data_IF_349392330389
#
_entry.id   IF_349392330389
#
_cell.length_a   1.000
_cell.length_b   1.000
_cell.length_c   1.000
_cell.angle_alpha   90.00
_cell.angle_beta   90.00
_cell.angle_gamma   90.00
#
_symmetry.space_group_name_H-M   'P 1'
#
loop_
_entity.id
_entity.type
_entity.pdbx_description
1 polymer ?
#
# COMPACT_ATOMS: atom_id res chain seq x y z
N UNK A 1 26.74 -6.33 -1.92
CA UNK A 1 27.43 -6.96 -2.98
C UNK A 1 28.04 -5.83 -3.30
N UNK A 2 29.44 -5.78 -4.07
CA UNK A 2 29.86 -4.89 -4.76
C UNK A 2 29.41 -5.24 -6.30
N UNK A 3 29.09 -3.77 -7.06
CA UNK A 3 28.72 -4.03 -8.43
C UNK A 3 29.40 -5.03 -9.31
N UNK A 4 30.66 -5.76 -9.48
CA UNK A 4 31.49 -6.36 -9.54
C UNK A 4 30.98 -7.94 -9.84
N UNK A 5 30.34 -8.05 -8.51
CA UNK A 5 30.26 -9.58 -8.28
C UNK A 5 28.74 -9.77 -9.34
N UNK A 6 27.80 -8.72 -9.04
CA UNK A 6 26.52 -8.67 -10.17
C UNK A 6 26.45 -8.90 -11.30
N UNK A 7 27.58 -8.15 -11.89
CA UNK A 7 27.85 -8.18 -13.45
C UNK A 7 28.60 -9.87 -13.44
N UNK A 8 29.48 -9.96 -13.18
CA UNK A 8 29.99 -11.92 -13.19
C UNK A 8 28.49 -12.62 -13.08
N UNK A 9 27.79 -12.22 -12.24
CA UNK A 9 26.88 -13.77 -11.99
C UNK A 9 25.73 -13.35 -13.11
N UNK A 10 25.37 -12.32 -13.70
CA UNK A 10 24.75 -11.84 -14.68
C UNK A 10 25.72 -12.41 -16.25
N UNK A 11 26.69 -12.70 -16.57
CA UNK A 11 27.25 -12.88 -17.19
C UNK A 11 27.28 -14.04 -17.69
N UNK A 12 27.47 -15.12 -16.38
CA UNK A 12 27.12 -16.38 -16.01
C UNK A 12 25.65 -17.25 -16.27
N UNK A 13 25.03 -15.76 -16.17
CA UNK A 13 23.83 -16.38 -16.35
C UNK A 13 23.13 -16.34 -17.86
N UNK A 14 23.62 -15.30 -18.42
CA UNK A 14 23.50 -15.01 -20.12
C UNK A 14 24.25 -16.31 -20.36
N UNK A 15 25.58 -16.58 -20.08
CA UNK A 15 25.87 -17.69 -20.85
C UNK A 15 25.23 -18.89 -20.62
N UNK A 16 24.53 -19.32 -19.25
CA UNK A 16 23.84 -20.52 -19.77
C UNK A 16 22.61 -20.31 -20.60
N UNK A 17 22.35 -19.57 -20.51
CA UNK A 17 20.69 -19.19 -21.58
C UNK A 17 21.17 -19.36 -22.74
N UNK A 18 22.33 -18.81 -23.35
CA UNK A 18 22.76 -19.16 -24.91
C UNK A 18 23.43 -20.47 -24.67
N UNK A 19 23.79 -21.07 -23.66
CA UNK A 19 23.94 -22.65 -23.88
C UNK A 19 22.78 -23.63 -24.03
N UNK A 20 21.88 -23.43 -23.11
CA UNK A 20 20.68 -24.36 -23.37
C UNK A 20 19.57 -23.67 -24.86
N UNK A 21 19.95 -22.38 -24.89
CA UNK A 21 19.38 -22.37 -26.44
C UNK A 21 19.70 -23.05 -27.83
N UNK A 22 20.96 -23.09 -27.69
CA UNK A 22 21.73 -23.60 -28.66
C UNK A 22 22.62 -25.44 -28.37
N UNK A 23 21.53 -25.73 -27.15
CA UNK A 23 22.32 -26.97 -27.11
C UNK A 23 22.04 -28.21 -27.95
N UNK A 24 21.17 -27.96 -28.90
CA UNK A 24 20.66 -29.01 -30.38
C UNK A 24 22.03 -28.72 -31.23
N UNK A 25 22.80 -27.80 -31.43
CA UNK A 25 23.38 -27.60 -32.08
C UNK A 25 25.02 -28.15 -31.82
N UNK A 26 25.39 -27.67 -30.84
CA UNK A 26 27.03 -27.87 -30.60
C UNK A 26 27.57 -29.50 -29.59
N UNK A 27 26.61 -30.32 -29.06
CA UNK A 27 27.22 -31.12 -27.84
C UNK A 27 28.44 -30.76 -27.26
N UNK A 28 28.83 -29.35 -26.30
CA UNK A 28 28.86 -28.88 -25.38
C UNK A 28 28.75 -29.08 -24.54
N UNK A 29 29.50 -29.47 -23.32
CA UNK A 29 28.94 -29.69 -21.84
C UNK A 29 28.27 -28.44 -21.63
N UNK A 30 26.82 -28.23 -20.74
CA UNK A 30 26.34 -27.27 -20.11
C UNK A 30 27.56 -26.91 -19.22
N UNK A 31 27.86 -25.84 -19.11
CA UNK A 31 29.05 -25.09 -18.22
C UNK A 31 28.10 -24.89 -16.55
N UNK A 32 28.70 -25.95 -16.04
CA UNK A 32 28.78 -25.72 -14.51
C UNK A 32 27.37 -25.52 -14.05
N UNK A 33 26.31 -26.35 -13.68
CA UNK A 33 25.33 -25.50 -13.56
C UNK A 33 24.77 -25.62 -11.77
N UNK A 34 26.06 -26.74 -11.40
CA UNK A 34 26.09 -26.91 -9.81
C UNK A 34 26.63 -25.72 -9.58
N UNK A 35 27.94 -25.35 -10.00
CA UNK A 35 28.52 -24.01 -8.85
C UNK A 35 27.76 -22.70 -9.58
N UNK A 36 26.83 -22.72 -10.61
CA UNK A 36 25.63 -21.22 -10.38
C UNK A 36 24.75 -21.84 -9.48
N UNK A 37 24.32 -23.13 -9.52
CA UNK A 37 23.01 -22.97 -8.16
C UNK A 37 23.71 -22.69 -6.85
N UNK A 38 25.02 -23.31 -6.40
CA UNK A 38 25.56 -23.28 -5.44
C UNK A 38 25.54 -21.61 -5.28
N UNK A 39 26.58 -20.96 -5.69
CA UNK A 39 26.57 -19.38 -6.01
C UNK A 39 25.38 -18.79 -5.59
N UNK A 40 23.56 -18.98 -6.15
CA UNK A 40 22.80 -18.80 -5.94
C UNK A 40 22.14 -19.37 -4.72
N UNK A 41 22.76 -20.88 -4.14
CA UNK A 41 22.20 -20.78 -3.24
C UNK A 41 22.82 -19.88 -1.70
N UNK A 42 24.13 -19.83 -1.83
CA UNK A 42 24.66 -18.77 -1.05
C UNK A 42 24.37 -17.73 -1.33
N UNK A 43 24.17 -16.73 -2.34
CA UNK A 43 23.03 -15.75 -2.23
C UNK A 43 21.82 -15.65 -1.84
N UNK A 44 21.37 -16.73 -1.86
CA UNK A 44 20.11 -16.70 -1.21
C UNK A 44 19.95 -17.24 0.35
N UNK A 45 21.26 -17.96 1.15
CA UNK A 45 21.47 -17.73 1.99
C UNK A 45 21.60 -16.69 3.14
N UNK A 46 22.42 -15.48 2.25
CA UNK A 46 23.13 -14.51 2.65
C UNK A 46 21.82 -13.53 2.77
N UNK A 47 21.13 -13.61 1.86
CA UNK A 47 20.14 -12.28 1.80
C UNK A 47 19.06 -12.98 2.57
N UNK A 48 18.80 -13.99 2.98
CA UNK A 48 17.99 -14.43 4.60
C UNK A 48 18.79 -13.45 5.56
N UNK A 49 19.74 -14.07 6.02
CA UNK A 49 20.92 -13.86 6.89
C UNK A 49 20.57 -11.78 6.83
N UNK A 50 20.94 -11.32 5.98
CA UNK A 50 21.02 -10.11 5.92
C UNK A 50 19.21 -9.47 6.38
N UNK A 51 18.09 -10.22 5.96
CA UNK A 51 16.90 -9.93 5.96
C UNK A 51 17.31 -10.17 7.14
N UNK A 52 17.23 -11.06 8.48
CA UNK A 52 17.16 -11.26 9.62
C UNK A 52 18.06 -10.40 10.41
N UNK A 53 18.75 -10.31 10.00
CA UNK A 53 19.90 -8.97 11.20
C UNK A 53 19.22 -7.52 10.38
N UNK A 54 18.59 -7.34 9.48
CA UNK A 54 17.82 -5.98 9.37
C UNK A 54 16.97 -6.08 10.15
N UNK A 55 15.83 -6.80 10.34
CA UNK A 55 14.32 -6.95 11.14
C UNK A 55 15.04 -7.32 12.45
N UNK A 56 15.86 -7.98 12.85
CA UNK A 56 16.31 -7.88 14.20
C UNK A 56 17.05 -6.89 14.91
N UNK A 57 17.47 -5.42 13.60
CA UNK A 57 18.16 -4.17 13.85
C UNK A 57 16.70 -3.13 14.43
N UNK A 58 16.02 -3.51 13.69
CA UNK A 58 14.39 -2.77 13.50
C UNK A 58 13.71 -3.51 14.93
N UNK A 59 13.59 -4.46 15.13
CA UNK A 59 13.15 -4.92 16.49
C UNK A 59 13.68 -4.93 18.03
N UNK A 60 15.19 -4.05 17.61
CA UNK A 60 16.03 -3.56 18.81
C UNK A 60 15.95 -1.75 18.77
N UNK A 61 15.64 -1.76 17.62
CA UNK A 61 15.16 0.00 17.60
C UNK A 61 13.71 0.40 18.16
N UNK A 62 13.06 -0.37 17.90
CA UNK A 62 11.58 -0.26 18.35
C UNK A 62 11.12 -0.68 20.00
N UNK A 63 11.97 -1.57 20.47
CA UNK A 63 12.37 -1.76 22.18
C UNK A 63 12.90 -0.64 22.63
N UNK A 64 13.95 -0.49 22.08
CA UNK A 64 14.77 0.73 22.31
C UNK A 64 14.57 2.12 22.82
N UNK A 65 13.31 2.36 21.80
CA UNK A 65 12.86 3.75 21.45
C UNK A 65 11.13 3.44 21.00
N UNK A 66 10.12 2.89 21.81
CA UNK A 66 9.22 2.55 21.89
C UNK A 66 8.17 3.63 21.07
N UNK A 67 8.60 4.98 21.64
CA UNK A 67 7.56 5.85 21.09
C UNK A 67 8.51 7.01 19.92
N UNK A 68 9.39 6.76 19.44
CA UNK A 68 10.44 7.45 18.75
C UNK A 68 10.43 6.67 17.41
N UNK A 69 11.40 6.87 16.58
CA UNK A 69 11.93 6.80 15.52
C UNK A 69 12.26 5.22 15.46
N UNK A 70 12.68 4.62 16.41
CA UNK A 70 12.80 3.40 16.41
C UNK A 70 11.68 2.22 16.42
N UNK A 71 10.52 2.41 16.93
CA UNK A 71 8.96 2.30 16.58
C UNK A 71 8.80 2.55 15.01
N UNK A 72 8.57 3.75 14.53
CA UNK A 72 8.54 4.23 13.63
C UNK A 72 9.02 3.58 12.37
N UNK A 73 10.16 3.56 12.12
CA UNK A 73 10.76 2.88 11.35
C UNK A 73 10.57 1.12 11.29
N UNK A 74 9.85 0.31 12.58
CA UNK A 74 9.62 -1.12 12.28
C UNK A 74 7.89 -1.04 11.67
N UNK A 75 7.34 0.28 12.23
CA UNK A 75 5.76 0.06 11.59
C UNK A 75 6.06 0.05 10.08
N UNK A 76 6.98 1.42 9.69
CA UNK A 76 7.44 1.72 8.00
C UNK A 76 7.38 0.05 7.11
N UNK A 77 8.24 -0.49 7.87
CA UNK A 77 8.95 -1.86 7.29
C UNK A 77 7.81 -2.71 7.30
N UNK A 78 6.70 -2.93 8.59
CA UNK A 78 5.81 -4.01 8.45
C UNK A 78 4.82 -3.76 7.35
N UNK A 79 4.36 -2.89 7.27
CA UNK A 79 3.34 -2.11 5.73
C UNK A 79 4.28 -2.09 5.05
N UNK A 80 5.26 -2.04 4.42
CA UNK A 80 6.43 -2.08 3.49
C UNK A 80 6.55 -1.04 2.61
N UNK A 81 6.10 -0.21 3.16
CA UNK A 81 6.11 1.23 2.67
C UNK A 81 7.56 1.72 1.69
N UNK A 82 7.53 2.27 0.89
CA UNK A 82 8.83 2.34 -0.16
C UNK A 82 9.15 3.61 0.50
N UNK A 83 10.90 3.11 0.91
CA UNK A 83 11.51 4.17 1.26
C UNK A 83 11.28 5.72 1.29
N UNK A 84 11.04 6.12 0.20
CA UNK A 84 11.01 7.22 -0.75
C UNK A 84 9.74 8.07 0.19
N UNK A 85 8.46 7.11 0.63
CA UNK A 85 7.86 8.26 1.48
C UNK A 85 7.85 8.29 2.98
N UNK A 86 8.99 7.39 3.56
CA UNK A 86 9.19 7.57 4.64
C UNK A 86 9.04 8.84 5.22
N UNK A 87 9.76 9.61 4.46
CA UNK A 87 9.49 11.51 4.80
C UNK A 87 8.40 12.01 5.04
N UNK A 88 6.96 11.30 4.28
CA UNK A 88 5.72 12.01 4.88
C UNK A 88 5.58 11.13 6.20
N UNK A 89 5.81 10.44 6.86
CA UNK A 89 5.46 9.92 8.15
C UNK A 89 6.50 10.77 9.00
N UNK A 90 7.67 10.88 8.85
CA UNK A 90 8.86 11.97 9.45
C UNK A 90 8.24 13.17 9.51
N UNK A 91 7.63 13.87 8.84
CA UNK A 91 7.25 15.21 8.66
C UNK A 91 5.73 15.15 9.43
N UNK A 92 4.85 14.22 9.74
CA UNK A 92 3.93 14.05 10.33
C UNK A 92 4.03 14.61 12.09
N UNK A 93 5.34 13.83 12.09
CA UNK A 93 5.58 14.17 13.56
C UNK A 93 5.94 15.64 14.09
N UNK A 94 6.58 16.29 13.15
CA UNK A 94 6.81 17.81 13.05
C UNK A 94 5.72 19.23 12.83
N UNK A 95 4.72 18.38 12.06
CA UNK A 95 3.58 19.52 11.60
C UNK A 95 2.91 19.20 13.32
N UNK A 96 2.96 17.94 14.07
CA UNK A 96 1.70 18.08 15.00
C UNK A 96 2.39 19.15 16.35
N UNK A 97 3.75 19.12 16.11
CA UNK A 97 4.55 19.44 17.38
C UNK A 97 4.66 21.02 16.93
N UNK A 98 4.92 21.69 15.81
CA UNK A 98 5.57 23.24 15.88
C UNK A 98 5.16 23.38 14.37
N UNK A 99 4.77 22.63 13.46
CA UNK A 99 4.33 23.40 12.01
C UNK A 99 2.91 24.02 11.60
N UNK A 100 1.66 24.08 12.84
CA UNK A 100 0.69 24.81 12.30
C UNK A 100 0.58 25.64 13.66
N UNK A 101 0.54 26.56 13.53
CA UNK A 101 0.56 28.40 14.50
C UNK A 101 -1.17 28.09 15.38
N UNK A 102 -1.73 26.63 14.99
CA UNK A 102 -3.12 26.88 15.63
C UNK A 102 -3.39 25.24 16.45
N UNK A 103 -2.30 24.42 16.51
CA UNK A 103 -2.51 23.44 17.41
C UNK A 103 -3.10 22.35 16.67
N UNK A 104 -3.09 22.22 15.51
CA UNK A 104 -3.64 21.24 14.32
C UNK A 104 -3.42 19.93 14.44
N UNK A 105 -3.87 18.66 15.06
CA UNK A 105 -3.75 17.46 14.58
C UNK A 105 -3.60 16.62 12.99
N UNK A 106 -2.49 16.14 12.60
CA UNK A 106 -2.93 15.35 11.47
C UNK A 106 -4.06 14.46 10.97
N UNK A 107 -4.66 15.23 10.97
CA UNK A 107 -5.48 14.26 9.72
C UNK A 107 -6.05 13.24 8.37
N UNK A 108 -5.79 11.85 8.62
CA UNK A 108 -5.28 10.67 7.66
C UNK A 108 -6.88 10.39 7.20
N UNK A 109 -7.01 9.91 6.27
CA UNK A 109 -8.04 8.24 5.85
C UNK A 109 -6.70 6.98 4.99
N UNK A 110 -7.73 6.49 5.79
CA UNK A 110 -7.29 5.04 5.52
C UNK A 110 -7.99 3.91 4.71
N UNK A 111 -8.09 4.05 3.30
CA UNK A 111 -9.10 3.39 2.50
C UNK A 111 -8.62 1.86 2.44
N UNK A 112 -9.11 0.89 2.76
CA UNK A 112 -8.68 -0.46 2.62
C UNK A 112 -8.30 -0.54 4.35
N UNK A 113 -8.21 -0.75 5.30
CA UNK A 113 -7.56 -0.65 6.05
C UNK A 113 -6.76 -1.72 6.91
N UNK A 114 -7.50 -2.82 5.90
CA UNK A 114 -7.01 -4.32 6.87
C UNK A 114 -6.76 -4.70 8.04
N UNK A 115 -5.49 -4.75 8.64
CA UNK A 115 -4.59 -5.50 9.51
C UNK A 115 -4.65 -3.57 10.14
N UNK A 116 -4.77 -2.60 9.65
CA UNK A 116 -4.80 -1.49 10.36
C UNK A 116 -2.99 -0.82 10.47
N UNK A 117 -2.52 -1.46 9.67
CA UNK A 117 -0.99 -1.28 9.61
C UNK A 117 -0.84 0.45 9.38
N UNK A 118 -1.56 1.22 8.63
CA UNK A 118 -1.45 2.74 8.07
C UNK A 118 -1.74 2.98 9.37
N UNK A 119 -2.90 2.67 9.71
CA UNK A 119 -3.72 3.45 10.54
C UNK A 119 -2.12 3.53 12.03
N UNK A 120 -2.16 2.06 12.82
CA UNK A 120 -0.72 2.45 13.31
C UNK A 120 0.34 3.57 13.30
N UNK A 121 0.75 3.72 12.10
CA UNK A 121 1.70 4.46 11.76
C UNK A 121 1.38 6.05 11.78
N UNK A 122 0.27 6.39 11.62
CA UNK A 122 -0.64 7.52 11.67
C UNK A 122 -1.10 7.97 13.31
N UNK A 123 -1.39 6.80 14.20
CA UNK A 123 -1.63 6.99 15.25
C UNK A 123 0.20 7.30 16.17
N UNK A 124 0.77 6.43 15.52
CA UNK A 124 2.41 6.65 16.24
C UNK A 124 3.20 7.76 16.57
N UNK A 125 2.66 8.15 14.95
CA UNK A 125 2.85 9.83 14.20
C UNK A 125 2.09 11.09 15.09
N UNK A 126 0.74 11.09 15.99
CA UNK A 126 0.21 11.80 17.04
C UNK A 126 -1.08 11.85 15.76
N UNK A 127 -0.97 11.70 14.36
CA UNK A 127 -2.31 11.82 13.74
C UNK A 127 -3.71 11.41 14.01
N UNK A 128 -4.99 11.52 13.57
CA UNK A 128 -5.99 10.92 13.56
C UNK A 128 -6.53 10.06 12.38
N UNK A 129 -6.82 9.06 12.43
CA UNK A 129 -7.33 7.95 11.29
C UNK A 129 -8.80 7.98 10.53
N UNK A 130 -9.30 8.12 9.73
CA UNK A 130 -10.62 8.12 9.41
C UNK A 130 -10.72 6.54 8.29
N UNK A 131 -10.69 5.43 9.31
CA UNK A 131 -10.31 3.95 8.66
C UNK A 131 -11.53 3.03 8.05
N UNK A 132 -11.89 3.20 7.05
CA UNK A 132 -12.54 2.21 6.08
C UNK A 132 -12.14 0.81 5.69
N UNK A 133 -13.27 -0.17 6.16
CA UNK A 133 -12.85 -1.66 5.97
C UNK A 133 -13.99 -2.10 6.09
N UNK A 134 -14.44 -2.88 4.68
CA UNK A 134 -15.52 -4.05 4.42
C UNK A 134 -16.00 -5.08 5.52
N UNK A 135 -14.49 -5.50 5.39
CA UNK A 135 -14.74 -6.84 5.53
C UNK A 135 -15.06 -7.17 7.32
N UNK A 136 -15.82 -7.61 7.44
CA UNK A 136 -16.43 -8.05 8.87
C UNK A 136 -15.77 -8.94 9.54
N UNK A 137 -14.70 -9.70 9.48
CA UNK A 137 -13.80 -10.45 10.16
C UNK A 137 -12.90 -9.58 10.37
N UNK A 138 -11.85 -8.40 9.87
CA UNK A 138 -10.89 -7.86 10.04
C UNK A 138 -11.55 -6.45 10.62
N UNK A 139 -13.19 -5.78 10.41
CA UNK A 139 -13.08 -5.24 11.42
C UNK A 139 -13.70 -5.57 12.91
N UNK A 140 -14.04 -6.80 12.79
CA UNK A 140 -13.56 -7.16 14.82
C UNK A 140 -12.46 -7.02 15.29
N UNK A 141 -11.28 -7.40 14.09
CA UNK A 141 -9.86 -7.30 14.84
C UNK A 141 -9.90 -5.73 15.77
N UNK A 142 -9.94 -4.59 14.18
CA UNK A 142 -10.06 -3.19 14.48
C UNK A 142 -10.67 -2.94 15.42
N UNK A 143 -12.11 -3.16 15.27
CA UNK A 143 -12.63 -2.93 16.56
C UNK A 143 -12.33 -2.87 18.17
N UNK A 144 -11.69 -4.28 18.21
CA UNK A 144 -10.86 -4.49 19.31
C UNK A 144 -9.59 -3.55 19.40
N UNK A 145 -9.22 -3.61 18.19
CA UNK A 145 -8.06 -2.85 18.72
C UNK A 145 -7.71 -1.59 19.21
N UNK A 146 -8.78 -0.83 18.33
CA UNK A 146 -8.65 0.65 18.71
C UNK A 146 -9.89 0.69 19.59
N UNK A 147 -10.60 -0.20 20.45
CA UNK A 147 -11.83 0.57 20.89
C UNK A 147 -12.16 1.62 21.94
N UNK A 148 -10.67 1.79 22.57
CA UNK A 148 -10.50 2.86 23.47
C UNK A 148 -9.90 4.51 22.80
N UNK A 149 -9.21 4.00 21.39
CA UNK A 149 -8.42 4.97 20.45
C UNK A 149 -9.16 6.20 20.10
N UNK A 150 -9.78 7.29 20.80
CA UNK A 150 -10.58 8.55 20.17
C UNK A 150 -9.70 9.48 19.07
N UNK A 151 -8.69 8.83 18.51
CA UNK A 151 -8.20 9.46 17.82
C UNK A 151 -8.39 8.44 16.26
N UNK A 152 -9.25 7.20 16.51
CA UNK A 152 -9.54 6.21 15.20
C UNK A 152 -11.01 6.28 14.97
N UNK A 153 -11.27 6.77 14.03
CA UNK A 153 -12.90 6.48 13.17
C UNK A 153 -13.02 5.55 12.44
N UNK A 154 -13.80 4.38 12.82
CA UNK A 154 -13.51 3.15 12.00
C UNK A 154 -14.60 3.17 11.40
N UNK A 155 -14.92 2.61 10.03
CA UNK A 155 -16.28 2.41 9.22
C UNK A 155 -16.18 0.83 8.75
N UNK A 156 -17.21 0.19 9.29
CA UNK A 156 -17.30 -0.99 8.31
C UNK A 156 -17.86 -0.73 7.19
N UNK A 157 -17.33 0.19 5.93
CA UNK A 157 -17.68 0.45 4.88
C UNK A 157 -17.04 0.12 3.48
N UNK A 158 -17.05 -0.34 2.84
CA UNK A 158 -16.48 0.11 1.15
C UNK A 158 -16.47 1.67 0.60
N UNK A 159 -15.87 1.89 0.06
CA UNK A 159 -15.79 3.31 -0.43
C UNK A 159 -15.47 2.88 -2.02
N UNK A 160 -16.74 4.09 -2.96
CA UNK A 160 -16.44 4.15 -3.83
C UNK A 160 -16.59 5.28 -4.36
N UNK A 161 -17.37 6.07 -5.47
CA UNK A 161 -17.32 7.32 -6.40
C UNK A 161 -19.18 7.35 -5.97
N UNK A 162 -19.72 7.03 -5.31
CA UNK A 162 -20.99 6.95 -5.24
C UNK A 162 -21.93 6.07 -3.85
N UNK A 163 -22.91 5.90 -3.55
CA UNK A 163 -23.71 5.67 -1.98
C UNK A 163 -24.69 4.37 -3.09
N UNK A 164 -24.36 3.11 -2.04
CA UNK A 164 -24.76 2.24 -2.77
C UNK A 164 -24.52 0.67 -1.86
N UNK A 165 -25.54 -0.19 -2.22
CA UNK A 165 -25.41 -1.77 -1.57
C UNK A 165 -24.90 -2.59 -2.45
N UNK A 166 -24.01 -3.29 -1.95
CA UNK A 166 -23.54 -4.40 -3.10
C UNK A 166 -22.81 -5.60 -2.15
N UNK A 167 -22.51 -6.94 -2.81
CA UNK A 167 -22.31 -8.39 -2.05
C UNK A 167 -20.58 -7.81 -2.18
N UNK A 168 -20.07 -8.32 -0.81
CA UNK A 168 -18.49 -8.41 -0.34
C UNK A 168 -17.93 -9.70 -1.22
N UNK A 169 -17.37 -9.61 -2.05
CA UNK A 169 -16.39 -10.67 -2.95
C UNK A 169 -15.45 -11.15 -2.21
N UNK A 170 -15.22 -12.39 -1.45
CA UNK A 170 -13.87 -13.10 -0.76
C UNK A 170 -13.64 -14.05 -1.64
N UNK A 171 -11.99 -14.43 -0.95
CA UNK A 171 -11.66 -15.62 -1.82
C UNK A 171 -11.95 -17.01 -1.23
N UNK A 172 -12.35 -17.87 -1.56
CA UNK A 172 -13.03 -19.26 -1.08
C UNK A 172 -11.67 -19.52 -0.02
N UNK A 173 -11.73 -19.89 1.62
CA UNK A 173 -11.04 -20.02 2.49
C UNK A 173 -9.49 -19.34 3.00
N UNK A 174 -9.94 -18.00 2.41
CA UNK A 174 -8.73 -16.35 2.55
C UNK A 174 -10.25 -15.40 3.14
N UNK A 175 -10.75 -15.40 4.24
CA UNK A 175 -11.07 -14.44 4.90
C UNK A 175 -10.65 -13.14 4.83
N UNK A 176 -9.56 -13.26 5.47
CA UNK A 176 -8.29 -12.12 5.42
C UNK A 176 -7.67 -11.76 4.19
N UNK A 177 -8.21 -12.05 3.08
CA UNK A 177 -7.50 -12.28 2.01
C UNK A 177 -7.09 -10.47 1.54
N UNK A 178 -6.22 -9.81 1.01
CA UNK A 178 -5.67 -8.86 0.68
C UNK A 178 -6.75 -8.36 -0.06
N UNK A 179 -6.97 -8.86 -1.16
CA UNK A 179 -7.47 -9.14 -2.41
C UNK A 179 -9.09 -9.17 -2.29
N UNK A 180 -9.75 -9.12 -1.23
CA UNK A 180 -11.03 -9.34 -0.84
C UNK A 180 -11.45 -7.79 -1.82
N UNK A 181 -12.95 -7.59 -1.91
CA UNK A 181 -13.64 -6.60 -2.73
C UNK A 181 -14.93 -6.42 -2.97
N UNK A 182 -15.14 -5.64 -3.66
CA UNK A 182 -16.52 -5.32 -3.98
C UNK A 182 -17.08 -5.15 -5.28
N UNK A 183 -15.93 -4.88 -6.30
CA UNK A 183 -15.78 -5.42 -7.63
C UNK A 183 -15.41 -6.73 -8.43
N UNK A 184 -15.82 -6.90 -9.45
CA UNK A 184 -15.61 -7.83 -10.19
C UNK A 184 -14.11 -7.85 -11.08
N UNK A 185 -13.22 -8.78 -11.50
CA UNK A 185 -12.37 -8.88 -11.81
C UNK A 185 -11.74 -10.32 -12.30
N UNK A 186 -10.70 -10.18 -13.02
CA UNK A 186 -9.98 -11.31 -13.57
C UNK A 186 -9.64 -12.83 -12.26
N UNK A 187 -10.08 -12.76 -11.70
CA UNK A 187 -9.21 -13.51 -10.49
C UNK A 187 -10.78 -13.71 -9.73
N UNK A 188 -11.78 -13.83 -10.47
CA UNK A 188 -13.18 -14.06 -9.51
C UNK A 188 -13.42 -15.77 -9.71
N UNK A 189 -13.09 -16.22 -10.38
CA UNK A 189 -13.18 -17.92 -10.50
C UNK A 189 -12.59 -18.60 -9.37
N UNK A 190 -11.96 -18.04 -8.05
CA UNK A 190 -11.23 -18.15 -6.95
C UNK A 190 -12.43 -17.53 -6.00
N UNK A 191 -13.25 -16.92 -6.59
CA UNK A 191 -13.70 -15.94 -5.27
C UNK A 191 -15.56 -16.26 -5.18
N UNK A 192 -15.88 -15.82 -4.44
CA UNK A 192 -18.08 -15.88 -3.52
C UNK A 192 -18.18 -14.70 -3.46
N UNK A 193 -19.07 -14.33 -4.12
CA UNK A 193 -20.18 -13.18 -3.52
C UNK A 193 -20.69 -13.68 -1.82
N UNK A 194 -20.51 -12.76 -0.63
CA UNK A 194 -21.15 -13.54 0.48
C UNK A 194 -22.01 -12.71 1.35
N UNK A 195 -21.46 -11.52 1.76
CA UNK A 195 -22.36 -10.69 2.17
C UNK A 195 -22.41 -9.29 1.84
N UNK A 196 -23.78 -8.71 1.91
CA UNK A 196 -23.91 -7.21 1.83
C UNK A 196 -23.17 -6.41 2.71
N UNK A 197 -22.48 -5.31 1.46
CA UNK A 197 -21.80 -4.01 2.67
C UNK A 197 -22.55 -2.81 1.62
N UNK A 198 -22.61 -1.81 2.67
CA UNK A 198 -22.45 -0.39 2.42
C UNK A 198 -21.25 -0.02 1.99
N UNK A 199 -21.45 0.57 0.40
CA UNK A 199 -20.20 1.13 0.33
C UNK A 199 -21.18 2.95 0.03
N UNK A 200 -19.88 3.66 0.22
CA UNK A 200 -19.85 5.39 0.56
C UNK A 200 -19.02 5.98 -0.62
N UNK A 201 -19.89 6.85 -0.97
CA UNK A 201 -19.03 7.83 -1.90
C UNK A 201 -17.70 8.57 -0.80
N UNK A 202 -16.75 8.65 -0.98
CA UNK A 202 -15.61 8.99 -0.58
C UNK A 202 -15.80 10.02 -0.42
N UNK A 203 -15.68 10.81 -1.93
CA UNK A 203 -15.62 12.37 -2.06
C UNK A 203 -16.73 13.30 -1.01
N UNK A 204 -17.96 12.38 -1.58
CA UNK A 204 -19.28 12.99 -0.74
C UNK A 204 -18.59 13.45 0.79
N UNK A 205 -18.33 12.19 1.54
CA UNK A 205 -17.64 11.62 2.76
C UNK A 205 -16.61 12.97 3.25
N UNK A 206 -15.65 13.04 2.39
CA UNK A 206 -14.45 13.79 2.17
C UNK A 206 -15.35 15.49 2.68
N UNK A 207 -15.88 15.59 1.44
CA UNK A 207 -16.28 17.30 1.34
C UNK A 207 -17.77 17.66 3.05
N UNK A 208 -17.79 16.67 3.27
CA UNK A 208 -19.23 16.92 3.94
C UNK A 208 -18.84 16.51 5.11
N UNK A 209 -18.45 15.49 5.83
CA UNK A 209 -17.73 14.93 6.92
C UNK A 209 -16.14 15.44 7.55
N UNK A 210 -15.50 15.07 6.43
CA UNK A 210 -14.07 15.45 7.14
C UNK A 210 -13.65 17.02 6.85
N UNK A 211 -14.06 17.67 5.60
CA UNK A 211 -13.46 18.77 5.68
C UNK A 211 -14.64 20.16 6.33
N UNK A 212 -15.61 19.74 6.63
CA UNK A 212 -16.03 20.28 7.55
C UNK A 212 -15.60 20.51 8.98
N UNK A 213 -15.32 19.60 9.33
CA UNK A 213 -14.50 20.01 10.40
C UNK A 213 -13.10 20.05 10.64
N UNK A 214 -12.55 19.89 9.28
CA UNK A 214 -10.99 19.63 9.42
C UNK A 214 -10.65 20.65 8.16
N UNK A 215 -9.42 21.89 8.56
CA UNK A 215 -9.10 23.00 7.17
C UNK A 215 -8.73 21.87 5.80
N UNK A 216 -7.62 21.39 6.15
CA UNK A 216 -6.95 20.13 5.28
C UNK A 216 -6.52 18.51 5.92
N UNK A 217 -6.49 17.90 4.62
CA UNK A 217 -6.24 16.32 5.14
C UNK A 217 -4.70 15.96 5.03
N UNK A 218 -4.10 15.40 5.82
CA UNK A 218 -2.72 15.55 5.88
C UNK A 218 -2.21 13.83 4.65
N UNK A 219 -3.26 13.10 5.06
CA UNK A 219 -2.48 11.60 3.82
C UNK A 219 -4.03 10.70 3.46
N UNK A 220 -3.95 10.73 2.43
CA UNK A 220 -5.38 9.60 1.93
C UNK A 220 -4.51 8.28 1.19
N UNK A 221 -4.42 7.11 1.83
CA UNK A 221 -4.43 6.03 1.29
C UNK A 221 -5.53 5.21 0.64
N UNK A 222 -5.75 5.22 -0.48
CA UNK A 222 -6.55 4.43 -1.50
C UNK A 222 -6.12 3.31 -1.79
N UNK A 223 -6.32 1.91 -1.21
CA UNK A 223 -5.62 0.93 -1.58
C UNK A 223 -7.06 -0.24 -1.54
N UNK A 224 -8.52 -0.34 -1.98
CA UNK A 224 -9.22 -0.97 -2.02
C UNK A 224 -9.65 -1.76 -3.24
N UNK A 225 -8.67 -2.57 -4.04
CA UNK A 225 -8.85 -3.33 -5.15
C UNK A 225 -9.97 -3.04 -6.06
N UNK A 226 -9.60 -2.16 -6.65
CA UNK A 226 -10.82 -1.85 -7.93
C UNK A 226 -11.56 -0.63 -7.67
N UNK A 227 -12.03 0.12 -6.88
CA UNK A 227 -12.57 1.33 -7.19
C UNK A 227 -11.54 2.51 -7.09
N UNK A 228 -10.05 2.82 -7.45
CA UNK A 228 -9.23 3.54 -7.13
C UNK A 228 -9.42 4.02 -8.81
N UNK A 229 -9.46 3.80 -10.00
CA UNK A 229 -9.68 4.61 -10.85
C UNK A 229 -10.50 5.77 -10.64
N UNK A 230 -12.24 5.44 -10.35
CA UNK A 230 -13.61 5.90 -10.29
C UNK A 230 -13.50 7.36 -9.31
N UNK A 231 -12.67 6.56 -7.87
CA UNK A 231 -12.83 7.69 -7.35
C UNK A 231 -11.17 8.57 -7.62
N UNK A 232 -10.30 8.15 -7.76
CA UNK A 232 -9.39 9.44 -8.02
C UNK A 232 -9.86 10.23 -9.52
N UNK A 233 -10.39 9.97 -10.32
CA UNK A 233 -11.20 10.61 -11.42
C UNK A 233 -12.21 11.89 -10.70
N UNK A 234 -12.59 11.12 -9.69
CA UNK A 234 -13.77 11.83 -9.07
C UNK A 234 -13.24 13.03 -7.98
N UNK A 235 -11.59 12.50 -7.38
CA UNK A 235 -11.07 13.73 -6.84
C UNK A 235 -10.27 14.63 -7.57
N UNK A 236 -9.99 14.68 -8.89
CA UNK A 236 -9.98 15.52 -9.26
C UNK A 236 -10.87 16.37 -9.96
N UNK A 237 -11.75 16.17 -10.55
CA UNK A 237 -12.74 16.77 -11.17
C UNK A 237 -13.60 17.63 -9.68
N UNK A 238 -13.56 17.35 -9.11
CA UNK A 238 -13.84 17.86 -7.71
C UNK A 238 -12.97 18.96 -6.64
N UNK A 239 -11.84 18.52 -7.57
CA UNK A 239 -10.61 19.48 -7.26
C UNK A 239 -9.71 19.11 -5.26
N UNK A 240 -10.67 17.90 -5.04
CA UNK A 240 -10.42 17.88 -3.79
C UNK A 240 -8.74 17.15 -3.35
N UNK A 241 -8.69 17.33 -4.18
CA UNK A 241 -6.88 16.92 -4.34
C UNK A 241 -5.96 18.08 -3.51
N UNK A 242 -6.67 19.58 -3.99
CA UNK A 242 -5.93 20.46 -3.16
C UNK A 242 -6.32 21.06 -1.64
N UNK A 243 -6.75 20.45 -1.23
CA UNK A 243 -6.82 20.11 0.54
C UNK A 243 -6.18 18.81 1.03
N UNK A 244 -5.67 17.58 0.32
CA UNK A 244 -5.09 16.92 0.73
C UNK A 244 -3.65 16.95 0.62
N UNK A 245 -2.78 16.58 1.09
CA UNK A 245 -0.90 16.60 1.41
C UNK A 245 -0.61 15.99 0.25
N UNK A 246 -1.02 14.18 0.53
CA UNK A 246 -0.35 13.34 -0.08
C UNK A 246 -1.56 12.64 -0.43
N UNK A 247 -1.55 12.17 -1.38
CA UNK A 247 -2.60 11.24 -1.81
C UNK A 247 -1.88 9.94 -2.55
N UNK A 248 -1.77 8.66 -1.07
CA UNK A 248 -0.78 7.56 -1.82
C UNK A 248 -2.71 6.59 -2.59
N UNK A 249 -1.92 5.80 -4.11
CA UNK A 249 -3.12 4.98 -4.82
C UNK A 249 -2.33 3.87 -5.40
N UNK A 250 -3.29 2.42 -4.48
CA UNK A 250 -2.23 1.39 -5.52
C UNK A 250 -3.33 0.78 -6.14
N UNK A 251 -3.46 1.40 -7.87
CA UNK A 251 -4.24 1.25 -8.57
C UNK A 251 -5.07 -0.41 -8.97
N UNK A 252 -4.47 -1.09 -8.53
CA UNK A 252 -4.88 -2.82 -8.79
C UNK A 252 -5.46 -2.96 -10.28
N UNK A 253 -4.15 -2.10 -10.76
CA UNK A 253 -5.07 -2.27 -12.65
C UNK A 253 -4.73 -3.75 -13.15
N UNK A 254 -3.78 -4.50 -12.83
CA UNK A 254 -3.78 -6.16 -12.87
C UNK A 254 -5.26 -6.66 -12.99
N UNK A 255 -6.19 -6.30 -12.06
CA UNK A 255 -7.55 -6.40 -11.80
C UNK A 255 -8.51 -6.41 -13.28
N UNK A 256 -8.06 -5.98 -14.09
CA UNK A 256 -8.90 -5.55 -14.84
C UNK A 256 -8.39 -5.68 -16.77
N UNK A 257 -9.19 -5.88 -17.84
CA UNK A 257 -8.86 -6.22 -19.30
C UNK A 257 -8.28 -4.86 -19.59
N UNK A 258 -9.02 -4.32 -19.35
CA UNK A 258 -8.56 -2.49 -19.80
C UNK A 258 -8.06 -1.53 -19.21
N UNK A 259 -6.86 -2.54 -18.01
CA UNK A 259 -6.40 -1.84 -17.36
C UNK A 259 -5.18 -0.50 -18.44
N UNK A 260 -4.36 -0.74 -19.33
CA UNK A 260 -3.43 0.30 -19.70
C UNK A 260 -4.54 1.54 -20.10
N UNK A 261 -5.58 1.79 -20.37
CA UNK A 261 -6.15 2.46 -20.82
C UNK A 261 -6.79 3.41 -19.65
N UNK A 262 -7.15 2.73 -18.65
CA UNK A 262 -7.18 3.64 -17.16
C UNK A 262 -5.88 4.36 -16.75
N UNK A 263 -5.30 3.26 -16.44
CA UNK A 263 -3.95 4.16 -16.20
C UNK A 263 -3.62 5.15 -16.88
N UNK A 264 -3.27 5.30 -18.08
CA UNK A 264 -3.52 6.10 -19.05
C UNK A 264 -4.44 7.31 -19.09
N UNK A 265 -5.49 7.34 -18.86
CA UNK A 265 -6.52 8.18 -18.58
C UNK A 265 -6.21 9.16 -17.59
N UNK A 266 -5.83 8.42 -16.21
CA UNK A 266 -5.77 8.85 -15.42
C UNK A 266 -4.10 9.07 -14.89
N UNK A 267 -2.89 9.02 -15.48
CA UNK A 267 -1.97 10.02 -15.70
C UNK A 267 -2.08 11.15 -16.48
N UNK A 268 -2.93 10.95 -17.69
CA UNK A 268 -3.28 12.15 -18.74
C UNK A 268 -3.68 13.51 -17.91
N UNK A 269 -5.01 12.39 -17.09
CA UNK A 269 -5.67 14.08 -15.86
C UNK A 269 -4.78 14.85 -14.82
N UNK A 270 -3.65 14.14 -14.32
CA UNK A 270 -2.79 14.22 -13.45
C UNK A 270 -2.17 15.08 -14.18
N UNK A 271 -1.02 14.43 -15.55
CA UNK A 271 -0.48 15.67 -15.91
C UNK A 271 -1.33 16.71 -16.29
N UNK A 272 -2.43 16.79 -16.49
CA UNK A 272 -3.02 18.47 -17.27
C UNK A 272 -3.18 18.83 -16.38
N UNK A 273 -3.59 18.89 -15.18
CA UNK A 273 -4.12 19.58 -14.32
C UNK A 273 -2.33 19.44 -13.23
N UNK A 274 -1.65 19.31 -13.38
CA UNK A 274 -0.30 19.61 -12.64
C UNK A 274 -0.50 19.16 -11.73
N UNK A 275 -0.91 18.20 -11.04
CA UNK A 275 -0.86 17.48 -9.97
C UNK A 275 0.31 16.64 -9.28
N UNK A 276 0.87 17.26 -8.09
CA UNK A 276 2.05 16.93 -7.57
C UNK A 276 1.65 15.95 -6.12
N UNK A 277 0.66 15.80 -5.79
CA UNK A 277 0.64 15.23 -4.16
C UNK A 277 -0.39 13.62 -4.89
N UNK A 278 -0.03 13.21 -5.55
CA UNK A 278 -0.63 11.90 -6.13
C UNK A 278 0.55 10.83 -6.27
N UNK A 279 0.54 9.75 -5.87
CA UNK A 279 1.59 9.11 -5.60
C UNK A 279 1.38 7.61 -5.96
N UNK A 280 1.21 7.42 -7.32
CA UNK A 280 0.76 6.22 -7.92
C UNK A 280 1.60 4.88 -8.07
N UNK A 281 2.90 5.37 -7.35
CA UNK A 281 4.08 3.93 -6.96
C UNK A 281 4.07 3.39 -5.73
N UNK A 282 2.82 3.84 -5.05
CA UNK A 282 2.64 3.26 -3.66
C UNK A 282 2.42 2.15 -3.27
N UNK A 283 3.27 1.15 -3.87
CA UNK A 283 3.94 -0.53 -3.93
C UNK A 283 5.38 -0.30 -4.26
#
# INVERSE_FOLDING_TARGET
MKKEQLEVLKEALNGLIYQIDNHQQARKPIADVERIISELQVLNHWNKQENVYNALHLIQGAIADPQGLGRLNLLLDNARIPKQYYDIFYKMLYVDKYGGGDGYRPVCIDCGGHAGLITDIILHCGGQSYIFEPNIYLNYFLRKKYENNINVKLFQKAVSDRNYETDFIMFGNRILSQGNRIVESVQDSQTEKTYKVQVIDLCEFIENEILTQHKRIYFLKLDIEGMEFEIMKKIIEKKIYKKIDYIACETHEYMFDDSEKKIGELKQLINKCNIQNILLDWI
#
